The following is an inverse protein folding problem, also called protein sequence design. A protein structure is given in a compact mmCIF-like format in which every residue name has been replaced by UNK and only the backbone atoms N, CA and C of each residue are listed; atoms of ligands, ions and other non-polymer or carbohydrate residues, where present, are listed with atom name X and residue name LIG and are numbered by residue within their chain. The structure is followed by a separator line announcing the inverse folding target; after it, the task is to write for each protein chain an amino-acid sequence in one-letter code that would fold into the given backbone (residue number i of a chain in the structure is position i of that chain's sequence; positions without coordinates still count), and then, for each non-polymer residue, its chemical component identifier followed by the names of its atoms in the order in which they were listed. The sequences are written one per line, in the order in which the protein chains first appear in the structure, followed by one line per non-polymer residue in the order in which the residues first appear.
data_IF_471584310810
#
_entry.id   IF_471584310810
#
_cell.length_a   1.000
_cell.length_b   1.000
_cell.length_c   1.000
_cell.angle_alpha   90.00
_cell.angle_beta   90.00
_cell.angle_gamma   90.00
#
_symmetry.space_group_name_H-M   'P 1'
#
loop_
_entity.id
_entity.type
_entity.pdbx_description
1 polymer ?
#
# COMPACT_ATOMS: atom_id res chain seq x y z
N UNK A 1 3.91 -35.60 0.18
CA UNK A 1 4.75 -34.19 -0.06
C UNK A 1 3.60 -33.31 -0.68
N UNK A 2 2.78 -32.35 0.40
CA UNK A 2 2.37 -31.34 0.00
C UNK A 2 2.93 -29.99 -0.09
N UNK A 3 2.82 -29.79 -1.04
CA UNK A 3 3.91 -28.65 -1.79
C UNK A 3 2.56 -27.71 -1.07
N UNK A 4 3.50 -27.13 0.37
CA UNK A 4 2.98 -25.44 1.24
C UNK A 4 3.15 -24.37 -0.37
N UNK A 5 2.23 -24.30 -1.22
CA UNK A 5 2.42 -23.24 -2.24
C UNK A 5 2.16 -22.09 -1.28
N UNK A 6 3.20 -21.20 -1.35
CA UNK A 6 3.71 -20.07 -0.35
C UNK A 6 2.28 -19.26 -0.83
N UNK A 7 2.07 -18.58 -0.59
CA UNK A 7 0.86 -17.75 -0.26
C UNK A 7 1.54 -16.39 -1.06
N UNK A 8 0.79 -16.20 -2.11
CA UNK A 8 1.78 -14.83 -2.28
C UNK A 8 1.24 -13.44 -1.66
N UNK A 9 -0.18 -13.90 -1.00
CA UNK A 9 -0.97 -12.42 0.10
C UNK A 9 -0.78 -12.98 1.32
N UNK A 10 -0.26 -11.96 2.25
CA UNK A 10 -0.56 -12.19 3.46
C UNK A 10 -1.88 -12.28 4.09
N UNK A 11 -1.98 -13.48 5.31
CA UNK A 11 -2.83 -13.84 6.10
C UNK A 11 -3.78 -12.23 6.69
N UNK A 12 -3.37 -11.00 5.84
CA UNK A 12 -3.97 -9.83 6.83
C UNK A 12 -5.34 -9.60 6.00
N UNK A 13 -6.17 -8.47 6.44
CA UNK A 13 -8.12 -8.28 6.27
C UNK A 13 -7.78 -7.35 5.54
N UNK A 14 -6.62 -6.28 5.34
CA UNK A 14 -6.58 -4.93 4.27
C UNK A 14 -5.49 -5.78 3.66
N UNK A 15 -5.45 -4.99 2.62
CA UNK A 15 -4.12 -4.96 1.69
C UNK A 15 -3.67 -3.59 1.10
N UNK A 16 -3.07 -2.83 1.38
CA UNK A 16 -2.88 -1.50 1.28
C UNK A 16 -1.56 -1.22 0.53
N UNK A 17 -2.02 -0.14 -0.64
CA UNK A 17 -0.53 -0.17 -1.88
C UNK A 17 -0.34 1.25 -1.90
N UNK A 18 0.75 1.37 -2.17
CA UNK A 18 1.89 2.52 -2.22
C UNK A 18 1.97 2.87 -4.15
N UNK A 19 1.88 3.71 -4.11
CA UNK A 19 2.11 4.65 -5.55
C UNK A 19 3.46 3.42 -6.64
N UNK A 20 4.01 3.23 -6.27
CA UNK A 20 5.44 2.55 -6.86
C UNK A 20 5.01 1.15 -6.97
N UNK A 21 3.78 0.54 -5.89
CA UNK A 21 3.59 -1.18 -6.56
C UNK A 21 2.68 -0.95 -8.04
N UNK A 22 1.98 -0.08 -8.65
CA UNK A 22 1.43 -0.12 -8.93
C UNK A 22 2.16 0.73 -10.52
N UNK A 23 2.61 1.31 -10.31
CA UNK A 23 3.73 1.68 -11.38
C UNK A 23 4.34 0.64 -11.87
N UNK A 24 4.98 -0.10 -10.82
CA UNK A 24 5.96 -1.13 -10.94
C UNK A 24 5.06 -2.00 -12.24
N UNK A 25 3.74 -2.48 -11.76
CA UNK A 25 3.22 -3.64 -12.40
C UNK A 25 2.66 -3.02 -14.14
N UNK A 26 2.32 -1.52 -14.07
CA UNK A 26 2.36 -0.81 -15.25
C UNK A 26 3.75 -0.74 -16.34
N UNK A 27 5.04 -0.90 -15.55
CA UNK A 27 6.38 -0.54 -16.56
C UNK A 27 6.75 -2.40 -16.70
N UNK A 28 6.36 -2.99 -16.36
CA UNK A 28 6.26 -4.43 -16.35
C UNK A 28 5.30 -4.99 -17.38
N UNK A 29 4.23 -4.06 -17.99
CA UNK A 29 2.74 -4.46 -18.71
C UNK A 29 2.32 -5.74 -17.81
N UNK A 30 2.23 -5.80 -16.33
CA UNK A 30 1.71 -6.88 -16.13
C UNK A 30 0.65 -6.46 -15.10
N UNK A 31 -0.02 -5.51 -15.22
CA UNK A 31 -1.35 -5.15 -14.58
C UNK A 31 -2.03 -6.26 -14.45
N UNK A 32 -2.49 -6.79 -15.76
CA UNK A 32 -3.65 -7.97 -15.67
C UNK A 32 -3.26 -9.24 -15.39
N UNK A 33 -1.66 -9.82 -15.12
CA UNK A 33 -1.24 -10.70 -13.86
C UNK A 33 -1.75 -10.24 -12.42
N UNK A 34 -1.85 -9.03 -12.28
CA UNK A 34 -2.09 -8.51 -10.41
C UNK A 34 -3.58 -8.66 -10.67
N UNK A 35 -4.53 -8.29 -11.67
CA UNK A 35 -5.89 -8.31 -11.17
C UNK A 35 -6.37 -9.86 -11.34
N UNK A 36 -5.82 -10.54 -12.21
CA UNK A 36 -5.82 -12.11 -11.45
C UNK A 36 -5.21 -12.57 -10.44
N UNK A 37 -4.05 -11.98 -10.05
CA UNK A 37 -3.92 -12.84 -8.78
C UNK A 37 -4.70 -11.93 -7.37
N UNK A 38 -5.06 -10.80 -7.41
CA UNK A 38 -6.32 -10.31 -6.82
C UNK A 38 -7.56 -10.87 -6.56
N UNK A 39 -7.67 -11.05 -8.08
CA UNK A 39 -9.02 -11.87 -8.55
C UNK A 39 -9.74 -12.94 -7.89
N UNK A 40 -8.50 -13.85 -7.99
CA UNK A 40 -8.45 -15.17 -7.53
C UNK A 40 -8.53 -15.70 -6.29
N UNK A 41 -8.36 -14.24 -5.78
CA UNK A 41 -7.92 -14.68 -4.05
C UNK A 41 -9.49 -13.70 -3.51
N UNK A 42 -9.86 -13.29 -3.83
CA UNK A 42 -11.04 -12.29 -3.43
C UNK A 42 -10.46 -11.64 -2.61
N UNK A 43 -9.43 -10.78 -3.09
CA UNK A 43 -8.49 -9.85 -2.25
C UNK A 43 -9.26 -8.45 -3.03
N UNK A 44 -9.66 -7.15 -2.23
CA UNK A 44 -9.41 -5.80 -2.91
C UNK A 44 -8.35 -5.06 -1.85
N UNK A 45 -7.37 -4.75 -3.11
CA UNK A 45 -6.39 -3.63 -2.90
C UNK A 45 -6.77 -1.99 -2.36
N UNK A 46 -6.48 -1.83 -1.23
CA UNK A 46 -6.72 -0.51 -0.64
C UNK A 46 -5.68 0.55 -1.03
N UNK A 47 -6.03 1.69 -1.97
CA UNK A 47 -5.17 2.86 -2.01
C UNK A 47 -5.50 4.09 -1.36
N UNK A 48 -4.81 5.29 -0.64
CA UNK A 48 -5.04 6.01 -0.11
C UNK A 48 -5.58 7.29 -1.11
N UNK A 49 -6.46 8.45 -1.10
CA UNK A 49 -6.86 8.49 -2.47
C UNK A 49 -5.73 10.13 -2.77
N UNK A 50 -5.05 10.09 -2.07
CA UNK A 50 -3.67 11.06 -2.56
C UNK A 50 -2.83 9.69 -3.58
N UNK A 51 -2.70 8.81 -3.22
CA UNK A 51 -1.86 7.62 -4.55
C UNK A 51 -2.43 7.88 -5.13
N UNK A 52 -4.54 8.03 -5.34
CA UNK A 52 -4.93 8.02 -6.65
C UNK A 52 -4.53 9.23 -7.02
N UNK A 53 -4.54 10.08 -6.81
CA UNK A 53 -4.40 11.60 -7.30
C UNK A 53 -2.66 11.11 -8.02
N UNK A 54 -2.13 10.89 -7.67
CA UNK A 54 -0.75 10.45 -8.36
C UNK A 54 -0.46 9.86 -9.78
N UNK A 55 -1.74 8.43 -9.21
CA UNK A 55 -1.53 7.98 -10.95
C UNK A 55 -2.40 8.38 -11.31
N UNK A 56 -3.39 9.75 -11.41
CA UNK A 56 -4.77 9.89 -12.62
C UNK A 56 -4.28 11.60 -12.37
N UNK A 57 -2.80 12.19 -12.66
CA UNK A 57 -2.32 13.31 -12.99
C UNK A 57 -3.49 14.04 -14.03
N UNK A 58 -3.79 15.15 -14.03
CA UNK A 58 -4.57 16.22 -14.86
C UNK A 58 -4.39 15.96 -16.69
N UNK A 59 -3.07 15.63 -17.01
CA UNK A 59 -2.36 16.17 -18.21
C UNK A 59 -2.62 14.95 -18.94
N UNK A 60 -3.77 13.88 -18.50
CA UNK A 60 -4.19 12.58 -19.15
C UNK A 60 -5.41 12.52 -19.97
N UNK A 61 -5.43 14.01 -20.73
CA UNK A 61 -7.09 14.01 -21.15
C UNK A 61 -7.93 13.11 -21.71
N UNK A 62 -7.15 12.55 -22.74
CA UNK A 62 -7.68 11.40 -23.48
C UNK A 62 -7.56 9.69 -23.44
N UNK A 63 -6.86 9.52 -21.93
CA UNK A 63 -6.92 8.09 -22.01
C UNK A 63 -7.78 7.79 -20.39
N UNK A 64 -8.20 6.61 -20.19
CA UNK A 64 -8.89 6.17 -18.89
C UNK A 64 -7.36 5.68 -18.46
N UNK A 65 -6.67 6.31 -17.18
CA UNK A 65 -5.92 5.61 -16.31
C UNK A 65 -6.30 4.33 -15.85
N UNK A 66 -5.10 3.21 -16.23
CA UNK A 66 -5.32 1.78 -15.38
C UNK A 66 -5.92 2.03 -14.08
N UNK A 67 -5.70 2.53 -13.38
CA UNK A 67 -6.14 2.54 -11.98
C UNK A 67 -7.72 3.01 -11.86
N UNK A 68 -8.12 3.61 -12.92
CA UNK A 68 -9.84 3.62 -12.84
C UNK A 68 -10.45 2.76 -13.44
N UNK A 69 -9.33 1.65 -14.70
CA UNK A 69 -9.92 0.92 -14.74
C UNK A 69 -10.71 -0.58 -13.59
N UNK A 70 -8.97 -0.44 -12.87
CA UNK A 70 -8.80 -1.33 -11.62
C UNK A 70 -10.36 -1.29 -10.90
N UNK A 71 -10.33 -0.11 -10.43
CA UNK A 71 -11.58 0.77 -9.58
C UNK A 71 -13.24 0.37 -10.13
N UNK A 72 -13.04 0.68 -11.22
CA UNK A 72 -14.61 0.09 -12.09
C UNK A 72 -14.49 -1.40 -12.03
N UNK A 73 -13.39 -2.35 -12.43
CA UNK A 73 -13.36 -3.76 -12.27
C UNK A 73 -13.33 -4.46 -11.16
N UNK A 74 -13.77 -3.39 -9.85
CA UNK A 74 -14.17 -3.75 -8.49
C UNK A 74 -12.56 -4.24 -7.92
N UNK A 75 -11.55 -4.30 -8.07
CA UNK A 75 -10.33 -5.02 -7.59
C UNK A 75 -9.42 -4.02 -6.62
N UNK A 76 -9.76 -3.22 -7.18
CA UNK A 76 -8.75 -1.31 -6.59
C UNK A 76 -10.25 -0.40 -5.68
N UNK A 77 -9.99 -0.63 -4.43
CA UNK A 77 -10.74 0.92 -3.92
C UNK A 77 -10.02 1.55 -2.95
N UNK A 78 -10.55 2.92 -3.43
CA UNK A 78 -9.89 4.38 -2.45
C UNK A 78 -10.40 4.25 -1.29
N UNK A 79 -9.52 4.80 -0.27
CA UNK A 79 -9.59 5.36 0.80
C UNK A 79 -9.65 6.50 1.32
N UNK A 80 -11.12 6.76 1.43
CA UNK A 80 -12.07 8.43 0.45
C UNK A 80 -10.93 8.99 2.27
N UNK A 81 -10.55 8.96 3.51
CA UNK A 81 -10.74 9.85 3.94
C UNK A 81 -9.51 8.87 5.62
N UNK A 82 -8.80 9.75 5.63
CA UNK A 82 -7.54 9.70 6.94
C UNK A 82 -8.00 10.52 7.67
N UNK A 83 -7.75 10.39 8.83
CA UNK A 83 -9.07 10.47 10.32
C UNK A 83 -7.70 11.46 10.98
N UNK A 84 -7.33 12.48 10.79
CA UNK A 84 -6.21 13.33 10.75
C UNK A 84 -6.36 13.66 12.39
N UNK A 85 -7.44 13.65 12.67
CA UNK A 85 -7.50 14.35 14.14
C UNK A 85 -7.45 12.81 15.51
N UNK A 86 -7.37 11.80 14.58
CA UNK A 86 -6.60 10.84 16.23
C UNK A 86 -5.61 11.12 16.12
N UNK A 87 -5.23 10.84 17.39
CA UNK A 87 -3.77 11.03 17.90
C UNK A 87 -2.82 9.89 16.90
N UNK A 88 -3.43 8.70 17.27
CA UNK A 88 -2.53 7.36 16.51
C UNK A 88 -2.36 7.90 15.18
N UNK A 89 -3.63 8.41 14.23
CA UNK A 89 -3.17 8.10 12.88
C UNK A 89 -2.10 9.62 12.91
N UNK A 90 -2.28 10.75 13.40
CA UNK A 90 -1.76 11.66 13.48
C UNK A 90 0.02 11.33 13.74
N UNK A 91 0.25 10.81 14.80
CA UNK A 91 1.71 10.39 15.68
C UNK A 91 2.25 9.41 14.26
N UNK A 92 1.68 8.63 13.75
CA UNK A 92 1.97 7.88 12.45
C UNK A 92 2.62 8.71 12.00
N UNK A 93 1.88 9.23 11.20
CA UNK A 93 1.77 10.22 10.35
C UNK A 93 3.64 10.96 10.18
N UNK A 94 3.60 11.22 11.46
CA UNK A 94 4.65 12.19 11.97
C UNK A 94 6.13 11.46 12.46
N UNK A 95 5.89 10.27 12.88
CA UNK A 95 6.62 8.96 13.15
C UNK A 95 7.40 8.64 11.51
N UNK A 96 6.26 8.41 10.42
CA UNK A 96 7.10 8.37 8.93
C UNK A 96 7.97 9.28 8.52
N UNK A 97 7.51 10.30 8.80
CA UNK A 97 8.24 11.49 7.91
C UNK A 97 9.94 11.45 8.80
N UNK A 98 9.69 11.47 10.06
CA UNK A 98 11.16 11.47 10.64
C UNK A 98 11.71 10.03 10.12
N UNK A 99 11.05 9.34 9.99
CA UNK A 99 11.97 8.02 9.90
C UNK A 99 12.50 8.26 8.14
N UNK A 100 11.43 8.76 7.57
CA UNK A 100 12.07 9.01 6.10
C UNK A 100 13.41 10.22 5.89
N UNK A 101 12.70 11.34 6.54
CA UNK A 101 13.81 12.45 6.98
C UNK A 101 14.76 12.15 7.07
N UNK A 102 15.51 10.75 8.54
CA UNK A 102 16.39 10.00 9.06
C UNK A 102 17.17 9.78 8.16
N UNK A 103 16.31 8.77 7.11
CA UNK A 103 17.14 7.47 6.37
C UNK A 103 17.59 8.59 4.54
N UNK A 104 16.80 9.65 5.09
CA UNK A 104 17.88 10.59 3.65
C UNK A 104 18.51 11.80 3.98
N UNK A 105 18.88 11.75 5.27
CA UNK A 105 19.54 13.08 5.78
C UNK A 105 18.73 14.22 5.31
N UNK A 106 17.59 14.17 5.36
CA UNK A 106 16.97 16.02 5.12
C UNK A 106 16.12 16.13 6.39
N UNK A 107 16.19 17.50 6.55
CA UNK A 107 14.91 17.82 7.66
C UNK A 107 13.67 17.44 7.38
N UNK A 108 12.38 16.94 8.69
CA UNK A 108 11.59 16.36 8.23
C UNK A 108 10.53 17.29 7.99
N UNK A 109 10.71 18.92 7.98
CA UNK A 109 10.30 19.86 7.19
C UNK A 109 9.95 19.95 5.66
N UNK A 110 11.46 18.92 4.98
CA UNK A 110 11.47 18.80 3.99
C UNK A 110 10.95 17.51 3.05
N UNK A 111 10.52 16.80 4.16
CA UNK A 111 9.36 15.63 3.76
C UNK A 111 7.97 16.06 3.34
N UNK A 112 7.37 15.98 2.36
CA UNK A 112 5.93 16.38 2.05
C UNK A 112 5.29 15.41 2.84
N UNK A 113 3.82 16.09 3.61
CA UNK A 113 3.04 15.36 4.18
C UNK A 113 2.40 14.31 3.29
N UNK A 114 2.25 14.12 1.90
CA UNK A 114 1.54 13.11 0.70
C UNK A 114 2.98 11.58 0.96
N UNK A 115 4.19 11.71 1.31
CA UNK A 115 4.72 10.84 1.86
C UNK A 115 4.57 9.97 2.72
N UNK A 116 3.86 10.40 3.72
CA UNK A 116 3.04 9.85 5.28
C UNK A 116 2.04 9.43 4.76
N UNK A 117 1.34 9.68 3.71
CA UNK A 117 -0.07 9.16 3.58
C UNK A 117 -0.54 8.14 4.25
N UNK A 118 0.38 7.18 3.37
CA UNK A 118 0.17 5.42 3.84
C UNK A 118 0.30 5.28 4.66
N UNK A 119 1.27 5.70 6.11
CA UNK A 119 0.88 5.70 7.19
C UNK A 119 0.02 5.74 7.49
N UNK A 120 -1.03 7.26 7.74
CA UNK A 120 -1.85 7.74 8.25
C UNK A 120 -3.17 6.82 7.60
N UNK A 121 -3.62 6.16 6.43
CA UNK A 121 -4.27 4.97 6.03
C UNK A 121 -4.77 4.37 6.75
N UNK A 122 -3.15 3.42 7.07
CA UNK A 122 -2.65 2.42 7.78
C UNK A 122 -3.39 2.54 8.99
N UNK A 123 -2.84 3.08 10.04
CA UNK A 123 -3.62 3.92 11.15
C UNK A 123 -5.01 4.09 11.30
N UNK A 124 -5.82 4.69 10.15
CA UNK A 124 -6.98 4.97 10.16
C UNK A 124 -7.71 3.59 9.99
N UNK A 125 -7.31 2.86 9.56
CA UNK A 125 -7.91 1.59 8.78
C UNK A 125 -7.72 0.38 10.85
N UNK A 126 -6.93 0.72 11.14
CA UNK A 126 -6.96 -0.20 12.60
C UNK A 126 -7.61 0.54 13.31
N UNK A 127 -7.52 2.00 14.16
CA UNK A 127 -8.05 2.55 14.94
C UNK A 127 -9.72 2.63 15.26
N UNK A 128 -9.98 2.76 13.90
CA UNK A 128 -11.80 2.50 13.30
C UNK A 128 -12.13 1.22 13.28
N UNK A 129 -11.69 0.57 14.01
CA UNK A 129 -11.81 -1.34 14.00
C UNK A 129 -12.03 -1.55 12.94
N UNK A 130 -11.50 -1.22 11.78
CA UNK A 130 -12.65 -2.06 10.13
C UNK A 130 -11.94 -3.04 9.98
N UNK A 131 -10.63 -3.23 10.66
CA UNK A 131 -9.50 -4.67 9.78
C UNK A 131 -8.67 -4.33 11.65
N UNK A 132 -8.64 -6.31 11.64
CA UNK A 132 -7.52 -6.52 12.39
C UNK A 132 -6.31 -6.12 12.05
N UNK A 133 -5.94 -6.59 11.15
CA UNK A 133 -4.20 -6.56 10.27
C UNK A 133 -4.28 -5.63 9.10
N UNK A 134 -3.41 -5.21 8.72
CA UNK A 134 -3.30 -4.63 7.09
C UNK A 134 -1.24 -5.17 6.63
N UNK A 135 -1.87 -5.35 5.43
CA UNK A 135 -0.61 -5.43 5.09
C UNK A 135 -0.12 -4.16 3.80
N UNK A 136 1.13 -3.63 3.92
CA UNK A 136 1.66 -2.23 3.24
C UNK A 136 2.64 -3.00 2.29
N UNK A 137 1.78 -2.75 1.12
CA UNK A 137 2.72 -3.26 -0.28
C UNK A 137 3.51 -1.38 -0.98
N UNK A 138 5.33 -1.58 0.14
CA UNK A 138 5.78 -0.34 -0.63
C UNK A 138 7.18 -0.61 -0.77
N UNK A 139 8.08 -0.23 -1.40
CA UNK A 139 9.45 -0.13 -1.59
C UNK A 139 9.90 0.63 -0.53
N UNK A 140 9.39 1.50 0.53
CA UNK A 140 10.07 2.40 1.49
C UNK A 140 9.92 1.55 2.68
N UNK A 141 11.30 1.52 3.19
CA UNK A 141 11.18 0.71 4.43
C UNK A 141 11.52 1.70 5.20
N UNK A 142 11.81 3.06 5.40
CA UNK A 142 11.85 3.71 5.97
C UNK A 142 10.49 4.50 6.94
N UNK A 143 9.64 4.59 5.41
CA UNK A 143 8.49 4.89 6.19
C UNK A 143 7.25 3.80 6.89
N UNK A 144 7.59 2.41 6.36
CA UNK A 144 7.46 1.04 6.84
C UNK A 144 7.59 1.02 8.08
N UNK A 145 9.40 1.22 8.67
CA UNK A 145 9.47 1.44 10.48
C UNK A 145 9.03 2.36 10.90
N UNK A 146 8.18 3.17 10.30
CA UNK A 146 7.99 4.45 11.01
C UNK A 146 6.37 4.31 11.19
N UNK A 147 5.46 3.40 10.42
CA UNK A 147 4.63 3.04 10.61
C UNK A 147 4.71 1.90 11.80
N UNK A 148 5.66 1.12 11.98
CA UNK A 148 5.32 0.21 12.69
C UNK A 148 5.61 0.61 13.92
N UNK A 149 6.87 1.87 14.21
CA UNK A 149 6.83 1.98 15.20
C UNK A 149 6.13 2.71 16.00
N UNK A 150 5.38 3.66 15.34
CA UNK A 150 4.48 4.31 15.65
C UNK A 150 3.19 3.05 16.28
N UNK A 151 2.64 2.39 15.51
CA UNK A 151 1.40 1.63 15.85
C UNK A 151 1.98 0.94 17.45
N UNK A 152 3.38 0.73 17.66
CA UNK A 152 3.38 -0.54 18.22
C UNK A 152 3.54 0.63 20.11
N UNK A 153 3.86 1.93 19.88
CA UNK A 153 3.59 2.82 20.70
C UNK A 153 1.97 3.00 20.96
N UNK A 154 1.13 2.74 20.54
CA UNK A 154 0.37 2.67 20.53
C UNK A 154 -0.68 1.70 21.38
N UNK A 155 0.06 0.45 20.96
CA UNK A 155 -0.73 -1.18 21.41
C UNK A 155 -1.17 -1.65 20.25
N UNK A 156 -0.72 -1.43 18.95
CA UNK A 156 -1.40 -2.22 18.11
C UNK A 156 0.49 -2.91 17.06
N UNK A 157 0.89 -3.85 18.41
CA UNK A 157 1.80 -4.20 18.05
C UNK A 157 1.32 -5.82 17.17
N UNK A 158 2.54 -5.94 16.26
CA UNK A 158 1.88 -7.08 14.92
C UNK A 158 1.14 -7.29 14.37
N UNK A 159 0.24 -5.91 13.96
CA UNK A 159 -1.18 -5.63 13.09
C UNK A 159 -0.52 -5.28 11.92
N UNK A 160 0.32 -4.87 11.42
CA UNK A 160 0.46 -4.50 10.42
C UNK A 160 2.45 -5.33 9.70
N UNK A 161 2.08 -5.76 8.42
CA UNK A 161 3.07 -6.58 7.82
C UNK A 161 3.50 -5.37 6.52
N UNK A 162 4.96 -5.99 6.70
CA UNK A 162 5.68 -5.16 4.84
C UNK A 162 5.44 -6.31 3.97
N UNK A 163 5.16 -6.30 3.04
CA UNK A 163 4.91 -6.46 1.58
C UNK A 163 5.85 -5.87 0.48
N UNK A 164 7.33 -6.23 0.50
CA UNK A 164 8.48 -5.71 -0.23
C UNK A 164 7.49 -5.38 -1.49
N UNK A 165 7.39 -4.32 -2.57
CA UNK A 165 6.47 -4.10 -3.86
C UNK A 165 7.14 -4.78 -4.81
N UNK A 166 8.81 -4.55 -4.48
CA UNK A 166 9.43 -5.24 -5.73
C UNK A 166 9.45 -6.80 -5.64
N UNK A 167 9.62 -7.34 -4.82
CA UNK A 167 9.41 -8.59 -4.61
C UNK A 167 8.25 -9.18 -4.64
N UNK A 168 6.89 -8.83 -4.66
CA UNK A 168 5.83 -8.94 -4.74
C UNK A 168 5.55 -8.91 -6.34
N UNK A 169 5.97 -8.26 -7.15
CA UNK A 169 5.92 -8.21 -8.75
C UNK A 169 6.63 -8.91 -9.21
N UNK A 170 7.98 -9.44 -8.66
CA UNK A 170 8.30 -10.41 -9.43
C UNK A 170 7.97 -12.04 -9.43
N UNK A 171 7.18 -12.08 -7.67
CA UNK A 171 6.31 -13.25 -7.22
C UNK A 171 5.34 -13.67 -8.52
N UNK A 172 4.69 -12.50 -8.14
CA UNK A 172 2.96 -12.20 -9.37
C UNK A 172 3.69 -13.04 -10.79
N UNK A 173 4.98 -11.94 -11.02
CA UNK A 173 5.14 -12.42 -12.84
C UNK A 173 5.61 -13.90 -12.79
N UNK A 174 6.25 -14.58 -11.53
CA UNK A 174 7.02 -15.79 -12.10
C UNK A 174 5.48 -16.58 -11.74
N UNK A 175 4.50 -16.50 -11.09
CA UNK A 175 3.54 -17.38 -11.09
C UNK A 175 2.76 -17.41 -11.67
N UNK A 176 2.62 -16.30 -12.71
CA UNK A 176 1.51 -16.08 -13.61
C UNK A 176 1.46 -16.04 -15.21
N UNK A 177 2.80 -15.63 -15.30
CA UNK A 177 3.51 -15.41 -16.89
C UNK A 177 3.59 -17.26 -17.63
N UNK A 178 3.63 -18.09 -16.60
CA UNK A 178 3.99 -19.88 -16.91
C UNK A 178 2.38 -20.05 -17.55
N UNK A 179 1.85 -19.63 -16.56
CA UNK A 179 0.17 -20.06 -16.46
C UNK A 179 -0.65 -19.51 -18.16
N UNK A 180 0.11 -18.52 -19.09
CA UNK A 180 -0.40 -18.05 -20.07
C UNK A 180 -0.93 -18.75 -21.45
#
# INVERSE_FOLDING_TARGET
MTTVTESLFPSTEAHLIDTNLFIAFERTDSLSLLERAVTERGIELLLPERVYDELTPEELPYQTPPVDRAIDDGWIRVVESIEYADPVVSNTMDMVRRYIAAADGRSEHDIEQADAVVGGATATLLVQEKVASVSVYTSDKAAFRGIERALAEHGYNNRVQLVRAFDFVDAVNERYQFEA
#
